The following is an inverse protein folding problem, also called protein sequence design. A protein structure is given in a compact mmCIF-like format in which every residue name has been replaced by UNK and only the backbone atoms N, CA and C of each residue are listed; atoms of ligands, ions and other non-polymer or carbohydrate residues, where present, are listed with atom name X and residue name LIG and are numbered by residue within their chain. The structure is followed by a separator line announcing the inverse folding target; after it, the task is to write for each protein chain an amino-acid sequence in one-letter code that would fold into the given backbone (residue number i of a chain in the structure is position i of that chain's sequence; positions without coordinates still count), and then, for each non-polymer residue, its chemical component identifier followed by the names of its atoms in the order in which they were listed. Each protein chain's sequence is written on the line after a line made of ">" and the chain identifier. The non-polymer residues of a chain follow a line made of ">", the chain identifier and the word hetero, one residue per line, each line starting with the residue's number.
data_IF_993257114478
#
_entry.id   IF_993257114478
#
_cell.length_a   1.000
_cell.length_b   1.000
_cell.length_c   1.000
_cell.angle_alpha   90.00
_cell.angle_beta   90.00
_cell.angle_gamma   90.00
#
_symmetry.space_group_name_H-M   'P 1'
#
loop_
_entity.id
_entity.type
_entity.pdbx_description
1 polymer ?
#
# COMPACT_ATOMS: atom_id res chain seq x y z
N UNK A 1 53.56 2.94 -91.29
CA UNK A 1 52.47 2.39 -89.86
C UNK A 1 51.22 2.26 -91.02
N UNK A 2 51.29 0.93 -90.83
CA UNK A 2 49.69 0.77 -91.22
C UNK A 2 48.67 1.45 -90.52
N UNK A 3 47.58 2.34 -91.20
CA UNK A 3 46.41 3.07 -90.89
C UNK A 3 45.75 1.84 -89.82
N UNK A 4 45.62 0.76 -90.20
CA UNK A 4 44.79 -0.59 -89.32
C UNK A 4 45.58 -0.74 -87.88
N UNK A 5 46.88 -0.50 -88.04
CA UNK A 5 47.29 -0.41 -86.21
C UNK A 5 47.34 0.58 -85.77
N UNK A 6 47.23 1.91 -86.46
CA UNK A 6 46.97 2.99 -85.45
C UNK A 6 45.41 2.73 -84.64
N UNK A 7 44.84 2.66 -85.72
CA UNK A 7 43.11 2.24 -85.41
C UNK A 7 43.24 1.03 -84.26
N UNK A 8 43.91 0.33 -84.18
CA UNK A 8 43.67 -1.37 -83.44
C UNK A 8 44.33 -0.61 -82.25
N UNK A 9 45.69 0.47 -82.11
CA UNK A 9 46.02 0.67 -80.66
C UNK A 9 45.38 1.53 -79.83
N UNK A 10 44.43 2.71 -80.74
CA UNK A 10 43.80 3.73 -80.23
C UNK A 10 42.53 3.09 -79.54
N UNK A 11 41.82 1.32 -80.14
CA UNK A 11 40.95 1.03 -79.64
C UNK A 11 41.52 0.15 -78.05
N UNK A 12 42.20 -0.02 -77.88
CA UNK A 12 43.03 -0.77 -76.94
C UNK A 12 43.28 0.47 -75.89
N UNK A 13 43.64 1.56 -76.47
CA UNK A 13 43.77 2.67 -75.34
C UNK A 13 42.47 3.04 -74.58
N UNK A 14 41.87 3.31 -75.50
CA UNK A 14 40.44 3.74 -75.46
C UNK A 14 39.61 2.64 -74.16
N UNK A 15 39.66 1.32 -74.80
CA UNK A 15 39.66 0.35 -74.12
C UNK A 15 39.94 0.04 -72.73
N UNK A 16 41.52 -0.10 -72.66
CA UNK A 16 42.10 0.23 -70.86
C UNK A 16 41.61 1.46 -70.38
N UNK A 17 41.52 3.29 -70.89
CA UNK A 17 41.01 4.25 -70.07
C UNK A 17 39.57 3.99 -69.44
N UNK A 18 38.87 3.03 -70.38
CA UNK A 18 37.15 2.44 -69.89
C UNK A 18 37.25 2.09 -68.79
N UNK A 19 38.15 0.91 -68.83
CA UNK A 19 38.43 -0.12 -67.91
C UNK A 19 39.23 0.73 -66.02
N UNK A 20 40.14 1.51 -66.59
CA UNK A 20 40.43 2.33 -65.08
C UNK A 20 39.30 3.08 -64.70
N UNK A 21 38.43 3.65 -65.61
CA UNK A 21 37.70 4.59 -65.16
C UNK A 21 36.66 3.69 -64.08
N UNK A 22 35.83 2.48 -64.65
CA UNK A 22 35.37 1.39 -63.96
C UNK A 22 35.64 1.44 -62.65
N UNK A 23 37.48 0.64 -62.85
CA UNK A 23 37.80 0.64 -61.36
C UNK A 23 37.73 1.36 -60.25
N UNK A 24 37.81 2.64 -60.55
CA UNK A 24 38.26 3.83 -60.19
C UNK A 24 36.76 3.72 -58.96
N UNK A 25 35.90 4.37 -60.12
CA UNK A 25 34.57 4.39 -59.70
C UNK A 25 33.73 3.58 -58.97
N UNK A 26 34.47 2.19 -59.08
CA UNK A 26 34.17 0.87 -58.13
C UNK A 26 34.53 0.90 -56.60
N UNK A 27 35.57 1.87 -56.57
CA UNK A 27 36.78 1.78 -55.56
C UNK A 27 36.24 2.46 -54.62
N UNK A 28 35.88 4.25 -55.44
CA UNK A 28 35.12 5.41 -54.65
C UNK A 28 33.55 4.70 -53.98
N UNK A 29 33.01 4.03 -54.81
CA UNK A 29 31.59 3.77 -54.43
C UNK A 29 32.33 2.35 -53.06
N UNK A 30 33.12 1.97 -52.70
CA UNK A 30 33.23 0.78 -52.04
C UNK A 30 33.74 1.61 -50.50
N UNK A 31 34.56 2.90 -50.78
CA UNK A 31 35.00 3.83 -50.00
C UNK A 31 33.69 4.61 -48.97
N UNK A 32 33.04 4.67 -50.23
CA UNK A 32 31.81 5.59 -50.14
C UNK A 32 30.85 4.56 -49.23
N UNK A 33 30.72 3.63 -49.12
CA UNK A 33 30.08 2.49 -48.68
C UNK A 33 30.26 1.79 -47.17
N UNK A 34 31.76 1.79 -47.42
CA UNK A 34 32.53 1.83 -46.29
C UNK A 34 32.47 2.89 -45.00
N UNK A 35 32.75 4.03 -45.58
CA UNK A 35 32.36 5.32 -44.82
C UNK A 35 31.09 5.20 -44.33
N UNK A 36 29.75 5.30 -45.13
CA UNK A 36 28.61 5.85 -44.92
C UNK A 36 28.35 4.25 -43.48
N UNK A 37 28.42 2.69 -43.77
CA UNK A 37 28.32 1.65 -42.99
C UNK A 37 29.32 2.15 -41.41
N UNK A 38 30.52 2.64 -41.18
CA UNK A 38 31.19 3.39 -40.11
C UNK A 38 30.41 4.33 -39.30
N UNK A 39 30.21 5.16 -40.30
CA UNK A 39 28.92 6.27 -39.56
C UNK A 39 27.57 5.81 -39.22
N UNK A 40 26.82 4.91 -39.45
CA UNK A 40 25.65 4.29 -39.24
C UNK A 40 26.54 3.56 -37.90
N UNK A 41 27.33 2.73 -37.84
CA UNK A 41 27.62 1.86 -36.63
C UNK A 41 27.66 2.81 -35.52
N UNK A 42 28.74 3.51 -35.94
CA UNK A 42 28.62 5.03 -34.28
C UNK A 42 27.56 5.20 -34.28
N UNK A 43 26.56 5.78 -35.13
CA UNK A 43 25.24 6.59 -34.26
C UNK A 43 24.48 5.42 -33.60
N UNK A 44 24.74 4.35 -33.97
CA UNK A 44 23.81 3.30 -33.52
C UNK A 44 24.53 2.95 -32.32
N UNK A 45 25.68 2.91 -31.73
CA UNK A 45 26.68 2.60 -30.58
C UNK A 45 25.77 3.62 -29.49
N UNK A 46 26.29 5.14 -30.20
CA UNK A 46 26.24 6.14 -29.12
C UNK A 46 24.53 6.36 -28.99
N UNK A 47 23.32 6.00 -30.09
CA UNK A 47 22.21 6.47 -29.44
C UNK A 47 21.69 5.04 -28.22
N UNK A 48 22.74 3.69 -28.87
CA UNK A 48 22.72 2.62 -27.50
C UNK A 48 22.70 2.97 -26.37
N UNK A 49 24.09 3.72 -25.80
CA UNK A 49 24.71 3.90 -24.94
C UNK A 49 23.79 5.11 -24.08
N UNK A 50 23.06 6.07 -24.96
CA UNK A 50 22.50 6.78 -24.50
C UNK A 50 20.99 6.53 -24.15
N UNK A 51 20.48 5.47 -24.72
CA UNK A 51 19.27 4.73 -24.41
C UNK A 51 19.58 4.17 -22.89
N UNK A 52 20.59 3.22 -22.95
CA UNK A 52 20.92 2.26 -21.43
C UNK A 52 21.44 3.30 -20.27
N UNK A 53 22.13 4.50 -20.78
CA UNK A 53 22.26 5.46 -19.29
C UNK A 53 20.64 5.48 -18.99
N UNK A 54 20.11 6.19 -19.73
CA UNK A 54 19.02 6.88 -19.53
C UNK A 54 17.85 5.72 -18.57
N UNK A 55 17.66 3.85 -18.95
CA UNK A 55 17.43 3.46 -18.31
C UNK A 55 17.74 2.97 -17.42
N UNK A 56 18.90 3.08 -17.07
CA UNK A 56 19.74 3.04 -16.04
C UNK A 56 19.54 4.04 -14.66
N UNK A 57 19.48 5.35 -14.97
CA UNK A 57 19.21 6.46 -14.35
C UNK A 57 17.42 6.10 -14.00
N UNK A 58 16.46 6.01 -14.51
CA UNK A 58 14.75 4.83 -14.25
C UNK A 58 15.23 3.91 -12.93
N UNK A 59 15.95 2.82 -13.39
CA UNK A 59 15.81 1.46 -12.52
C UNK A 59 16.40 2.36 -11.51
N UNK A 60 17.35 3.13 -11.27
CA UNK A 60 18.11 3.70 -9.75
C UNK A 60 17.15 4.43 -9.09
N UNK A 61 16.37 5.47 -9.70
CA UNK A 61 15.81 6.06 -9.17
C UNK A 61 14.53 5.49 -8.72
N UNK A 62 13.66 4.65 -9.81
CA UNK A 62 12.39 3.31 -8.93
C UNK A 62 13.14 2.70 -7.90
N UNK A 63 14.16 2.15 -8.22
CA UNK A 63 14.38 1.48 -6.93
C UNK A 63 14.75 2.09 -5.44
N UNK A 64 15.58 3.48 -5.62
CA UNK A 64 15.37 4.51 -4.46
C UNK A 64 13.93 4.78 -3.79
N UNK A 65 12.70 4.74 -5.08
CA UNK A 65 11.25 5.17 -4.48
C UNK A 65 10.92 4.04 -3.62
N UNK A 66 10.95 3.05 -4.37
CA UNK A 66 10.65 1.43 -3.33
C UNK A 66 11.66 1.19 -1.94
N UNK A 67 12.32 1.55 -2.29
CA UNK A 67 13.70 1.44 -0.50
C UNK A 67 13.26 2.88 0.61
N UNK A 68 12.67 3.72 -0.72
CA UNK A 68 11.89 5.50 0.60
C UNK A 68 10.42 4.31 1.22
N UNK A 69 9.70 4.01 0.24
CA UNK A 69 8.22 3.37 0.63
C UNK A 69 8.43 1.93 1.80
N UNK A 70 9.28 1.39 1.70
CA UNK A 70 9.35 -0.21 2.54
C UNK A 70 10.19 0.77 3.82
N UNK A 71 11.31 1.48 3.50
CA UNK A 71 11.27 2.27 5.10
C UNK A 71 10.22 2.79 5.49
N UNK A 72 8.99 3.87 4.89
CA UNK A 72 7.58 4.48 5.82
C UNK A 72 6.94 2.92 6.11
N UNK A 73 6.59 2.15 5.33
CA UNK A 73 5.96 0.57 5.93
C UNK A 73 6.48 0.50 7.41
N UNK A 74 7.50 -0.09 7.05
CA UNK A 74 8.48 -0.29 8.46
C UNK A 74 7.90 0.32 9.67
N UNK A 75 8.36 1.57 9.56
CA UNK A 75 8.03 3.01 10.70
C UNK A 75 6.38 2.82 11.09
N UNK A 76 5.72 2.79 9.59
CA UNK A 76 3.81 2.52 10.09
C UNK A 76 3.64 1.62 10.76
N UNK A 77 4.45 0.48 10.35
CA UNK A 77 4.03 -1.10 11.16
C UNK A 77 4.34 -0.78 12.45
N UNK A 78 5.39 -0.17 12.96
CA UNK A 78 5.57 -0.11 14.43
C UNK A 78 4.70 0.41 15.35
N UNK A 79 4.80 1.57 14.57
CA UNK A 79 3.61 2.67 14.97
C UNK A 79 2.20 2.29 15.47
N UNK A 80 2.14 1.14 14.21
CA UNK A 80 0.55 0.52 14.50
C UNK A 80 0.60 -0.58 15.77
N UNK A 81 1.63 -1.44 16.07
CA UNK A 81 1.60 -2.27 16.95
C UNK A 81 2.03 -1.77 18.00
N UNK A 82 2.16 -0.15 18.05
CA UNK A 82 2.10 0.29 19.54
C UNK A 82 0.63 0.77 19.99
N UNK A 83 0.01 0.93 18.63
CA UNK A 83 -1.19 1.50 19.10
C UNK A 83 -1.84 0.28 20.17
N UNK A 84 -1.62 -0.56 19.22
CA UNK A 84 -2.47 -1.76 19.40
C UNK A 84 -2.12 -2.48 20.60
N UNK A 85 -1.05 -2.37 20.90
CA UNK A 85 -0.13 -2.78 22.23
C UNK A 85 -1.17 -1.61 23.43
N UNK A 86 -1.28 -0.56 22.92
CA UNK A 86 -1.91 0.39 24.19
C UNK A 86 -3.38 -0.11 24.37
N UNK A 87 -4.07 -0.59 22.98
CA UNK A 87 -5.39 -0.85 23.28
C UNK A 87 -5.45 -2.15 24.29
N UNK A 88 -4.79 -2.97 24.07
CA UNK A 88 -4.63 -3.95 24.85
C UNK A 88 -4.75 -3.42 26.42
N UNK A 89 -3.89 -2.76 26.93
CA UNK A 89 -3.61 -2.83 28.03
C UNK A 89 -4.69 -1.57 28.85
N UNK A 90 -5.18 -1.20 27.73
CA UNK A 90 -6.82 -0.53 27.87
C UNK A 90 -7.62 -1.32 28.39
N UNK A 91 -8.00 -2.57 27.38
CA UNK A 91 -8.44 -3.32 27.67
C UNK A 91 -8.70 -4.45 28.80
N UNK A 92 -7.26 -4.54 29.24
CA UNK A 92 -6.92 -5.48 30.40
C UNK A 92 -7.31 -4.78 31.37
N UNK A 93 -7.49 -3.42 31.63
CA UNK A 93 -7.98 -2.27 32.61
C UNK A 93 -8.96 -2.18 32.84
N UNK A 94 -9.73 -2.07 31.77
CA UNK A 94 -11.77 -2.22 31.50
C UNK A 94 -11.85 -3.73 32.50
N UNK A 95 -11.08 -4.74 32.04
CA UNK A 95 -11.81 -6.07 32.42
C UNK A 95 -10.81 -6.42 34.25
N UNK A 96 -10.46 -5.25 34.71
CA UNK A 96 -9.98 -5.37 35.90
C UNK A 96 -10.90 -4.45 36.65
N UNK A 97 -12.06 -3.48 36.07
CA UNK A 97 -12.69 -2.75 36.90
C UNK A 97 -13.64 -3.48 38.17
N UNK A 98 -12.93 -1.84 39.28
CA UNK A 98 -14.34 -2.84 40.67
C UNK A 98 -15.64 -2.88 40.26
N UNK A 99 -16.02 -3.83 40.69
CA UNK A 99 -17.94 -3.87 40.74
C UNK A 99 -18.42 -2.17 40.55
N UNK A 100 -18.16 -1.58 41.37
CA UNK A 100 -19.00 -0.45 41.26
C UNK A 100 -18.65 0.95 39.91
N UNK A 101 -17.22 0.55 39.64
CA UNK A 101 -17.33 1.25 38.38
C UNK A 101 -17.79 0.82 36.98
N UNK A 102 -17.42 -0.87 37.19
CA UNK A 102 -18.40 -1.55 36.14
C UNK A 102 -20.06 -1.60 36.03
N UNK A 103 -20.57 -0.99 36.67
CA UNK A 103 -21.71 -0.76 37.15
C UNK A 103 -22.11 0.77 36.58
N UNK A 104 -21.40 1.10 36.99
CA UNK A 104 -21.52 2.60 36.39
C UNK A 104 -21.06 2.83 34.84
N UNK A 105 -20.24 2.21 34.29
CA UNK A 105 -20.40 1.83 33.40
C UNK A 105 -21.18 1.54 32.18
N UNK A 106 -21.83 0.17 32.99
CA UNK A 106 -22.90 -0.37 32.38
C UNK A 106 -24.15 0.72 32.06
N UNK A 107 -24.75 1.61 33.33
CA UNK A 107 -25.45 2.33 33.39
C UNK A 107 -25.68 3.44 32.40
N UNK A 108 -24.29 3.98 32.09
CA UNK A 108 -23.76 4.91 31.22
C UNK A 108 -24.00 4.24 29.71
N UNK A 109 -24.31 2.82 29.20
CA UNK A 109 -24.08 2.34 28.34
C UNK A 109 -25.47 2.19 27.66
N UNK A 110 -26.56 1.99 29.26
CA UNK A 110 -27.76 1.85 28.99
C UNK A 110 -28.62 3.13 28.82
N UNK A 111 -28.03 4.01 29.13
CA UNK A 111 -28.53 5.53 29.81
C UNK A 111 -28.91 6.19 27.61
N UNK A 112 -27.46 5.70 27.34
CA UNK A 112 -27.26 6.08 25.98
C UNK A 112 -27.80 5.51 24.49
N UNK A 113 -27.95 3.93 24.83
CA UNK A 113 -27.80 2.94 23.97
C UNK A 113 -29.21 2.22 24.15
N UNK A 114 -29.85 1.93 25.19
CA UNK A 114 -30.96 0.91 25.76
C UNK A 114 -32.38 1.95 24.86
N UNK A 115 -32.99 0.67 24.60
CA UNK A 115 -34.34 0.38 24.02
C UNK A 115 -35.23 0.10 24.82
N UNK A 116 -36.77 0.62 25.07
CA UNK A 116 -37.98 -0.08 25.47
C UNK A 116 -37.87 -1.61 25.28
N UNK A 117 -38.10 -2.36 26.54
CA UNK A 117 -37.85 -4.30 26.09
C UNK A 117 -36.91 -4.66 25.79
N UNK A 118 -35.52 -3.89 25.31
CA UNK A 118 -34.60 -4.39 25.27
C UNK A 118 -33.80 -5.88 25.90
N UNK A 119 -33.24 -6.59 25.47
CA UNK A 119 -32.57 -8.09 26.42
C UNK A 119 -31.16 -7.32 26.58
N UNK A 120 -30.53 -7.14 27.68
CA UNK A 120 -29.24 -6.81 28.04
C UNK A 120 -28.30 -8.38 28.14
N UNK A 121 -27.51 -8.62 27.59
CA UNK A 121 -26.84 -9.92 27.39
C UNK A 121 -25.09 -9.42 28.23
N UNK A 122 -25.00 -9.71 29.28
CA UNK A 122 -24.39 -9.69 30.62
C UNK A 122 -22.55 -10.28 30.07
N UNK A 123 -22.30 -9.87 30.19
CA UNK A 123 -20.35 -10.97 29.82
C UNK A 123 -20.21 -11.73 31.08
N UNK A 124 -19.94 -13.38 30.54
CA UNK A 124 -19.57 -14.51 31.36
C UNK A 124 -18.74 -13.84 32.88
N UNK A 125 -17.50 -13.09 32.14
CA UNK A 125 -16.64 -12.95 33.37
C UNK A 125 -17.38 -11.68 34.15
N UNK A 126 -18.17 -10.85 33.86
CA UNK A 126 -18.20 -9.82 34.46
C UNK A 126 -18.48 -9.99 35.64
N UNK A 127 -17.95 -8.88 36.64
CA UNK A 127 -18.15 -8.97 38.19
C UNK A 127 -19.22 -8.50 38.78
N UNK A 128 -20.98 -8.67 37.73
CA UNK A 128 -21.89 -8.08 37.61
C UNK A 128 -22.60 -9.03 37.73
N UNK A 129 -23.86 -9.06 38.61
CA UNK A 129 -25.11 -10.22 38.82
C UNK A 129 -25.88 -9.65 37.93
N UNK A 130 -27.09 -10.44 37.24
CA UNK A 130 -28.49 -10.32 36.72
C UNK A 130 -29.44 -9.18 37.60
N UNK A 131 -29.43 -9.28 38.63
CA UNK A 131 -30.21 -8.57 39.48
C UNK A 131 -29.81 -7.47 39.85
N UNK A 132 -28.53 -7.43 40.00
CA UNK A 132 -27.65 -5.65 40.00
C UNK A 132 -28.11 -4.61 38.58
N UNK A 133 -27.63 -5.50 37.66
CA UNK A 133 -27.89 -4.78 36.48
C UNK A 133 -29.37 -4.03 36.26
N UNK A 134 -30.43 -5.48 36.66
CA UNK A 134 -31.95 -5.43 36.60
C UNK A 134 -32.43 -3.80 37.63
N UNK A 135 -31.65 -4.11 38.92
CA UNK A 135 -31.74 -3.38 39.86
C UNK A 135 -31.46 -1.70 39.32
N UNK A 136 -30.94 -1.41 38.67
CA UNK A 136 -30.23 0.07 37.91
C UNK A 136 -31.67 0.48 37.50
N UNK A 137 -31.76 1.99 38.07
CA UNK A 137 -33.11 2.81 37.44
C UNK A 137 -33.31 2.34 36.00
N UNK A 138 -32.23 2.46 35.23
CA UNK A 138 -32.91 2.77 33.36
C UNK A 138 -33.31 1.26 33.18
N UNK A 139 -32.94 0.33 33.86
CA UNK A 139 -33.20 -0.99 33.66
C UNK A 139 -34.70 -1.30 33.86
N UNK A 140 -35.15 -0.84 35.09
CA UNK A 140 -36.67 -0.64 35.97
C UNK A 140 -37.62 0.33 34.34
N UNK A 141 -37.00 1.79 33.96
CA UNK A 141 -37.50 2.71 33.41
C UNK A 141 -38.03 1.76 31.86
N UNK A 142 -36.78 1.10 31.69
CA UNK A 142 -37.07 0.90 30.03
C UNK A 142 -37.80 -0.62 30.20
N UNK A 143 -37.98 -1.19 31.45
CA UNK A 143 -38.34 -2.26 31.31
C UNK A 143 -37.58 -3.67 30.66
N UNK A 144 -35.82 -3.38 30.67
CA UNK A 144 -35.29 -4.02 30.10
C UNK A 144 -35.25 -5.59 30.99
N UNK A 145 -34.83 -6.32 30.39
CA UNK A 145 -34.58 -8.21 30.45
C UNK A 145 -32.60 -8.60 30.38
N UNK A 146 -32.62 -9.04 31.42
CA UNK A 146 -31.08 -9.85 31.59
C UNK A 146 -30.58 -11.06 31.37
N UNK A 147 -29.95 -11.42 30.87
CA UNK A 147 -29.32 -12.76 31.04
C UNK A 147 -27.95 -12.92 30.67
N UNK A 148 -27.46 -13.65 31.56
CA UNK A 148 -25.55 -14.27 31.46
C UNK A 148 -25.46 -14.83 29.87
N UNK A 149 -24.45 -14.00 29.05
CA UNK A 149 -24.02 -14.72 27.97
C UNK A 149 -22.66 -15.62 27.85
N UNK A 150 -22.16 -15.64 26.79
CA UNK A 150 -20.87 -16.30 26.47
C UNK A 150 -19.71 -15.11 27.11
N UNK A 151 -18.65 -15.43 27.11
CA UNK A 151 -17.24 -14.94 27.64
C UNK A 151 -16.92 -13.61 26.58
N UNK A 152 -17.29 -12.63 25.92
CA UNK A 152 -16.81 -11.68 24.93
C UNK A 152 -15.84 -10.59 25.35
N UNK A 153 -15.45 -11.33 26.68
CA UNK A 153 -13.94 -9.99 27.25
C UNK A 153 -14.45 -8.42 28.06
N UNK A 154 -15.97 -9.00 28.18
CA UNK A 154 -16.48 -7.87 29.35
C UNK A 154 -17.73 -6.88 27.99
N UNK A 155 -17.61 -5.86 29.13
CA UNK A 155 -19.10 -5.00 28.89
C UNK A 155 -20.37 -6.04 29.01
N UNK A 156 -21.19 -5.38 27.95
CA UNK A 156 -22.27 -5.73 27.76
C UNK A 156 -23.20 -5.87 26.17
N UNK A 157 -23.99 -6.55 25.78
CA UNK A 157 -24.49 -6.47 24.82
C UNK A 157 -26.17 -6.46 24.80
N UNK A 158 -26.63 -5.71 24.04
CA UNK A 158 -28.21 -5.48 23.64
C UNK A 158 -28.35 -5.90 22.58
N UNK A 159 -29.93 -6.73 22.75
CA UNK A 159 -30.68 -7.27 21.62
C UNK A 159 -31.54 -6.85 22.19
N UNK A 160 -32.14 -6.24 20.66
CA UNK A 160 -33.24 -5.03 20.58
C UNK A 160 -34.27 -5.28 19.38
N UNK A 161 -35.60 -5.24 19.72
CA UNK A 161 -36.37 -5.85 18.15
C UNK A 161 -36.04 -5.53 16.80
N UNK A 162 -35.72 -4.29 17.10
CA UNK A 162 -34.86 -3.92 15.62
C UNK A 162 -33.16 -4.53 14.86
N UNK A 163 -32.52 -3.87 16.29
CA UNK A 163 -31.08 -4.13 16.07
C UNK A 163 -30.59 -4.34 17.39
N UNK A 164 -29.09 -5.59 17.16
CA UNK A 164 -28.70 -6.03 18.48
C UNK A 164 -27.27 -4.94 18.46
N UNK A 165 -26.95 -4.08 19.33
CA UNK A 165 -25.69 -3.47 19.83
C UNK A 165 -24.67 -4.40 20.62
N UNK A 166 -23.30 -3.86 20.14
CA UNK A 166 -22.44 -4.67 20.63
C UNK A 166 -21.37 -3.72 21.46
N UNK A 167 -22.07 -3.54 22.79
CA UNK A 167 -21.21 -2.77 23.56
C UNK A 167 -20.29 -3.39 24.18
N UNK A 168 -19.66 -4.43 23.95
CA UNK A 168 -18.59 -4.76 24.81
C UNK A 168 -17.53 -4.12 25.11
N UNK A 169 -16.53 -4.04 25.89
CA UNK A 169 -15.51 -3.66 25.70
C UNK A 169 -14.30 -3.27 24.73
N UNK A 170 -14.26 -4.58 23.95
CA UNK A 170 -13.42 -4.34 22.72
C UNK A 170 -14.23 -3.15 21.46
N UNK A 171 -15.50 -3.22 21.76
CA UNK A 171 -16.35 -2.76 20.20
C UNK A 171 -16.18 -1.05 21.11
N UNK A 172 -16.33 -0.79 22.15
CA UNK A 172 -16.36 0.65 23.09
C UNK A 172 -14.82 0.87 22.46
N UNK A 173 -13.72 0.39 22.79
CA UNK A 173 -12.56 0.89 22.49
C UNK A 173 -11.76 0.98 21.04
N UNK A 174 -12.34 0.14 19.79
CA UNK A 174 -12.26 0.31 18.88
C UNK A 174 -13.35 1.02 18.21
N UNK A 175 -14.37 1.50 18.55
CA UNK A 175 -14.90 2.79 18.47
C UNK A 175 -14.34 4.07 18.52
N UNK A 176 -13.89 4.47 20.00
CA UNK A 176 -13.06 5.23 20.62
C UNK A 176 -11.91 5.10 19.74
N UNK A 177 -11.30 4.11 19.40
CA UNK A 177 -10.17 4.69 18.76
C UNK A 177 -10.42 5.23 17.21
N UNK A 178 -11.28 4.41 16.58
CA UNK A 178 -11.64 5.06 15.03
C UNK A 178 -12.01 6.53 15.37
N UNK A 179 -12.76 7.00 16.28
CA UNK A 179 -13.19 8.19 16.34
C UNK A 179 -12.19 9.29 16.46
N UNK A 180 -10.70 9.03 17.06
CA UNK A 180 -9.93 9.95 18.07
C UNK A 180 -8.48 9.18 17.37
N UNK A 181 -8.27 8.55 16.11
CA UNK A 181 -7.35 7.94 15.73
C UNK A 181 -5.83 8.76 15.54
N UNK A 182 -6.44 10.19 15.18
CA UNK A 182 -5.59 11.07 15.22
C UNK A 182 -5.09 11.83 16.50
N UNK A 183 -5.85 11.95 17.44
CA UNK A 183 -5.55 12.66 18.87
C UNK A 183 -4.96 11.43 19.32
N UNK A 184 -5.24 9.89 19.55
CA UNK A 184 -4.41 9.13 20.14
C UNK A 184 -2.84 9.03 19.62
N UNK A 185 -2.98 9.05 18.06
CA UNK A 185 -2.03 9.15 17.67
C UNK A 185 -0.87 10.09 18.15
N UNK A 186 -0.90 12.09 18.44
CA UNK A 186 -0.16 12.84 18.91
C UNK A 186 -0.06 12.29 20.04
N UNK A 187 -0.60 11.62 21.39
CA UNK A 187 -0.44 11.66 22.07
C UNK A 187 1.01 10.70 22.12
N UNK A 188 0.33 9.47 21.48
CA UNK A 188 1.55 8.68 21.90
C UNK A 188 3.26 8.39 20.77
N UNK A 189 2.98 9.89 20.18
CA UNK A 189 4.26 9.80 18.90
C UNK A 189 4.52 11.39 19.40
N UNK A 190 4.21 12.09 20.05
CA UNK A 190 5.05 13.08 20.70
C UNK A 190 6.38 13.40 21.30
#
# INVERSE_FOLDING_TARGET
>A
MDEKQVISQKIIEDANLQAEQIVQNALNRADEARANANKQAQELVETARAEGQQNCDLIVERIKTIARLDAKKVVLSAKQELVESAFEVALKKLNALEKSDYLNFIEKQLKAYAEQGDRVIICKSAPVSVQEVLSLAVSTELSLSAVIGEDFGGGIKLQGGKCDKDLSFKATVLEYANHNAQEISAIIFK
#
